data_IF_783264518610
#
_entry.id   IF_783264518610
#
_cell.length_a   1.000
_cell.length_b   1.000
_cell.length_c   1.000
_cell.angle_alpha   90.00
_cell.angle_beta   90.00
_cell.angle_gamma   90.00
#
_symmetry.space_group_name_H-M   'P 1'
#
loop_
_entity.id
_entity.type
_entity.pdbx_description
1 polymer ?
#
# COMPACT_ATOMS: atom_id res chain seq x y z
N UNK A 1 -35.95 0.50 -35.31
CA UNK A 1 -35.41 -0.01 -33.96
C UNK A 1 -36.28 0.27 -32.67
N UNK A 2 -36.92 -0.74 -31.75
CA UNK A 2 -37.86 -0.52 -31.17
C UNK A 2 -37.28 0.82 -29.68
N UNK A 3 -38.03 0.67 -28.47
CA UNK A 3 -37.77 1.20 -27.56
C UNK A 3 -37.15 -0.16 -27.04
N UNK A 4 -38.14 -1.11 -26.69
CA UNK A 4 -37.51 -2.41 -26.18
C UNK A 4 -36.49 -2.74 -26.59
N UNK A 5 -36.08 -3.12 -27.55
CA UNK A 5 -34.83 -3.49 -28.45
C UNK A 5 -33.41 -2.68 -27.93
N UNK A 6 -33.74 -0.86 -27.72
CA UNK A 6 -32.63 0.26 -27.39
C UNK A 6 -32.36 -0.16 -26.05
N UNK A 7 -33.62 -0.46 -24.98
CA UNK A 7 -33.28 -0.80 -23.45
C UNK A 7 -32.90 -2.27 -23.34
N UNK A 8 -33.10 -2.78 -24.28
CA UNK A 8 -32.19 -4.50 -24.26
C UNK A 8 -30.71 -3.72 -24.93
N UNK A 9 -30.07 -3.50 -25.67
CA UNK A 9 -28.65 -3.18 -25.94
C UNK A 9 -28.26 -2.58 -24.89
N UNK A 10 -29.13 -1.18 -23.89
CA UNK A 10 -28.14 -0.73 -23.26
C UNK A 10 -27.90 -1.50 -21.99
N UNK A 11 -29.13 -2.27 -21.78
CA UNK A 11 -28.70 -3.52 -20.76
C UNK A 11 -27.69 -4.49 -21.16
N UNK A 12 -27.76 -5.11 -22.11
CA UNK A 12 -26.56 -5.65 -22.90
C UNK A 12 -25.12 -5.12 -22.51
N UNK A 13 -24.96 -3.76 -22.60
CA UNK A 13 -23.87 -3.23 -22.37
C UNK A 13 -23.34 -2.69 -21.03
N UNK A 14 -24.54 -2.32 -20.24
CA UNK A 14 -24.32 -2.13 -18.95
C UNK A 14 -23.70 -3.24 -17.87
N UNK A 15 -24.51 -4.38 -18.06
CA UNK A 15 -23.86 -5.72 -17.70
C UNK A 15 -22.35 -5.91 -17.15
N UNK A 16 -21.96 -6.14 -18.33
CA UNK A 16 -20.49 -6.26 -18.08
C UNK A 16 -19.51 -4.82 -17.93
N UNK A 17 -20.14 -3.86 -17.98
CA UNK A 17 -19.37 -3.01 -17.34
C UNK A 17 -19.36 -2.86 -15.49
N UNK A 18 -20.92 -2.91 -15.17
CA UNK A 18 -21.18 -3.53 -14.00
C UNK A 18 -20.19 -4.10 -13.32
N UNK A 19 -19.95 -5.32 -13.79
CA UNK A 19 -19.40 -6.33 -13.59
C UNK A 19 -18.01 -5.70 -12.90
N UNK A 20 -17.25 -5.15 -14.50
CA UNK A 20 -16.00 -4.34 -14.62
C UNK A 20 -15.64 -3.70 -13.11
N UNK A 21 -16.84 -2.46 -12.88
CA UNK A 21 -16.52 -1.95 -11.87
C UNK A 21 -17.09 -2.53 -10.55
N UNK A 22 -17.55 -3.45 -10.13
CA UNK A 22 -17.61 -4.11 -9.25
C UNK A 22 -16.21 -5.02 -8.75
N UNK A 23 -15.48 -5.35 -9.99
CA UNK A 23 -14.19 -6.41 -9.88
C UNK A 23 -13.43 -5.36 -9.57
N UNK A 24 -13.17 -3.71 -10.30
CA UNK A 24 -12.17 -2.74 -9.72
C UNK A 24 -12.39 -2.25 -8.35
N UNK A 25 -13.41 -2.12 -7.67
CA UNK A 25 -13.77 -1.43 -6.74
C UNK A 25 -13.47 -2.92 -5.46
N UNK A 26 -13.38 -4.17 -5.83
CA UNK A 26 -13.24 -5.23 -5.10
C UNK A 26 -11.28 -5.00 -4.83
N UNK A 27 -10.66 -4.61 -6.28
CA UNK A 27 -9.33 -4.95 -6.72
C UNK A 27 -8.85 -3.77 -5.81
N UNK A 28 -9.87 -2.41 -5.67
CA UNK A 28 -9.06 -1.16 -4.84
C UNK A 28 -9.17 -1.52 -3.48
N UNK A 29 -10.09 -2.10 -2.92
CA UNK A 29 -9.85 -2.37 -1.85
C UNK A 29 -8.75 -3.62 -0.80
N UNK A 30 -8.78 -4.19 -2.14
CA UNK A 30 -7.12 -5.41 -1.85
C UNK A 30 -5.86 -4.40 -1.81
N UNK A 31 -6.30 -3.89 -2.41
CA UNK A 31 -5.01 -2.83 -2.89
C UNK A 31 -4.68 -1.63 -2.14
N UNK A 32 -5.42 -1.40 -1.21
CA UNK A 32 -5.46 -0.55 -0.48
C UNK A 32 -5.13 -1.07 1.11
N UNK A 33 -6.00 -1.87 1.15
CA UNK A 33 -4.99 -3.39 2.56
C UNK A 33 -3.95 -3.69 2.44
N UNK A 34 -3.73 -3.74 1.07
CA UNK A 34 -2.02 -4.51 1.20
C UNK A 34 -1.32 -2.94 1.37
N UNK A 35 -1.64 -1.68 0.84
CA UNK A 35 -0.60 -0.68 0.77
C UNK A 35 -0.54 -0.48 2.46
N UNK A 36 -1.76 -0.19 3.57
CA UNK A 36 -1.77 -0.29 4.34
C UNK A 36 -0.82 -1.36 5.35
N UNK A 37 -0.84 -2.39 4.87
CA UNK A 37 -0.24 -3.12 5.89
C UNK A 37 1.31 -2.74 5.48
N UNK A 38 1.66 -2.88 4.31
CA UNK A 38 3.35 -2.57 3.56
C UNK A 38 3.70 -1.40 4.62
N UNK A 39 2.85 -0.27 4.55
CA UNK A 39 3.25 0.95 4.91
C UNK A 39 3.50 0.67 6.59
N UNK A 40 2.57 -0.04 7.31
CA UNK A 40 3.09 -0.59 8.97
C UNK A 40 4.43 -1.43 8.67
N UNK A 41 4.56 -2.59 7.87
CA UNK A 41 5.53 -3.04 8.08
C UNK A 41 6.93 -2.02 7.44
N UNK A 42 6.77 -1.02 6.74
CA UNK A 42 7.80 -0.03 6.53
C UNK A 42 8.13 0.89 8.06
N UNK A 43 7.10 0.71 8.61
CA UNK A 43 7.41 2.11 9.59
C UNK A 43 7.95 0.93 10.99
N UNK A 44 7.60 -0.16 10.56
CA UNK A 44 8.45 -1.50 11.78
C UNK A 44 9.91 -1.22 11.70
N UNK A 45 9.88 -1.84 10.41
CA UNK A 45 11.39 -1.70 10.13
C UNK A 45 12.32 -0.79 10.03
N UNK A 46 11.55 0.51 9.45
CA UNK A 46 12.33 1.80 9.89
C UNK A 46 12.62 1.80 11.64
N UNK A 47 11.39 1.71 12.55
CA UNK A 47 12.09 2.09 13.73
C UNK A 47 13.16 1.11 14.36
N UNK A 48 13.09 -0.40 13.75
CA UNK A 48 14.42 -1.15 13.84
C UNK A 48 15.42 -0.78 13.68
N UNK A 49 15.69 -0.19 12.02
CA UNK A 49 16.72 -0.35 11.70
C UNK A 49 17.07 1.12 12.49
N UNK A 50 16.41 1.95 12.89
CA UNK A 50 16.98 3.70 13.71
C UNK A 50 17.41 3.07 15.16
N UNK A 51 16.68 1.72 15.78
CA UNK A 51 17.01 0.98 17.17
C UNK A 51 17.78 0.55 16.84
N UNK A 52 18.61 0.34 15.73
CA UNK A 52 19.95 -0.91 15.56
C UNK A 52 21.09 0.00 15.64
N UNK A 53 20.58 1.53 14.99
CA UNK A 53 21.65 2.47 14.65
C UNK A 53 22.13 2.97 15.79
N UNK A 54 20.72 3.02 16.45
CA UNK A 54 21.79 3.77 18.39
C UNK A 54 22.37 2.93 18.70
N UNK A 55 21.74 1.43 18.59
CA UNK A 55 22.88 0.54 19.43
C UNK A 55 24.10 0.44 19.13
N UNK A 56 24.24 0.63 17.30
CA UNK A 56 25.58 0.30 17.13
C UNK A 56 26.82 1.57 17.27
N UNK A 57 25.88 2.61 16.93
CA UNK A 57 27.14 3.75 16.68
C UNK A 57 27.05 4.37 18.05
N UNK A 58 25.68 4.32 19.31
CA UNK A 58 25.43 4.72 20.41
C UNK A 58 26.95 4.03 21.43
N UNK A 59 26.81 2.79 21.11
CA UNK A 59 27.95 2.31 22.08
C UNK A 59 28.99 2.31 21.35
N UNK A 60 29.66 2.93 19.86
CA UNK A 60 30.64 2.83 19.68
C UNK A 60 31.28 4.22 20.11
N UNK A 61 30.79 5.63 19.63
CA UNK A 61 30.63 6.53 20.51
C UNK A 61 31.14 6.45 21.88
N UNK A 62 30.44 6.04 22.61
CA UNK A 62 30.93 5.49 24.33
C UNK A 62 32.04 4.79 24.62
N UNK A 63 32.49 3.80 23.40
CA UNK A 63 33.50 3.16 23.81
C UNK A 63 34.56 3.93 22.86
N UNK A 64 34.33 4.40 21.50
CA UNK A 64 35.70 5.29 20.81
C UNK A 64 35.35 6.47 20.88
N UNK A 65 35.19 7.39 21.81
CA UNK A 65 34.94 9.16 22.04
C UNK A 65 36.54 9.74 20.99
N UNK A 66 36.83 9.54 20.83
CA UNK A 66 38.01 10.20 20.51
C UNK A 66 37.55 9.85 18.79
N UNK A 67 36.92 8.74 18.09
CA UNK A 67 36.52 9.02 17.00
C UNK A 67 35.54 9.60 16.84
N UNK A 68 34.46 9.31 17.90
CA UNK A 68 33.68 10.05 17.72
C UNK A 68 33.43 11.63 17.46
N UNK A 69 34.44 12.40 18.48
CA UNK A 69 34.40 13.43 18.40
C UNK A 69 35.56 14.16 17.07
N UNK A 70 35.79 13.25 16.01
CA UNK A 70 36.44 13.42 14.67
C UNK A 70 35.18 13.56 13.56
#
# INVERSE_FOLDING_TARGET
MTQEEMLSQINSMLQPLQQVNASQAETIIRLTRQNESLQNRLNELTAQVAWLNRQLFGHKSEKLPSLDSN
#
